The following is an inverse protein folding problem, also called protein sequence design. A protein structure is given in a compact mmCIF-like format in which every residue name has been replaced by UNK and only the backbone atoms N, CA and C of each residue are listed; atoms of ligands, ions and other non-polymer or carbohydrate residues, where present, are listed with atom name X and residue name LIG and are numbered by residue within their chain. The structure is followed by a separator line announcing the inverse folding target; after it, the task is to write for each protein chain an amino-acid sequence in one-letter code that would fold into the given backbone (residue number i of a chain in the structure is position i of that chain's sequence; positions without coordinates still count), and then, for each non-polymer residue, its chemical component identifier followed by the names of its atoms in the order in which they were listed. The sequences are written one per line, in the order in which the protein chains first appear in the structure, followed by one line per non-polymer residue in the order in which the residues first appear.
data_IF_761967954220
#
_entry.id   IF_761967954220
#
_cell.length_a   1.000
_cell.length_b   1.000
_cell.length_c   1.000
_cell.angle_alpha   90.00
_cell.angle_beta   90.00
_cell.angle_gamma   90.00
#
_symmetry.space_group_name_H-M   'P 1'
#
loop_
_entity.id
_entity.type
_entity.pdbx_description
1 polymer ?
#
# COMPACT_ATOMS: atom_id res chain seq x y z
N UNK A 1 47.14 60.34 20.25
CA UNK A 1 45.92 59.76 19.66
C UNK A 1 46.30 58.36 19.78
N UNK A 2 44.65 58.12 20.21
CA UNK A 2 44.56 56.76 20.71
C UNK A 2 43.84 56.08 19.62
N UNK A 3 43.80 54.97 18.88
CA UNK A 3 42.90 54.37 18.04
C UNK A 3 42.21 53.14 18.71
N UNK A 4 40.63 53.49 18.90
CA UNK A 4 39.87 52.00 19.35
C UNK A 4 39.63 51.17 18.18
N UNK A 5 40.01 50.05 18.45
CA UNK A 5 39.66 48.73 17.59
C UNK A 5 38.46 48.62 18.50
N UNK A 6 37.21 48.71 17.97
CA UNK A 6 36.23 47.92 17.80
C UNK A 6 36.00 46.47 17.24
N UNK A 7 35.84 45.99 17.95
CA UNK A 7 35.75 44.35 17.52
C UNK A 7 33.94 44.12 17.41
N UNK A 8 33.74 43.74 16.13
CA UNK A 8 32.13 43.51 16.17
C UNK A 8 32.08 41.66 16.28
N UNK A 9 31.42 41.17 17.18
CA UNK A 9 31.16 40.30 17.68
C UNK A 9 30.14 39.76 16.97
N UNK A 10 30.41 38.74 16.00
CA UNK A 10 29.10 37.97 14.66
C UNK A 10 29.09 36.98 16.34
N UNK A 11 27.57 36.90 16.39
CA UNK A 11 26.28 36.12 17.19
C UNK A 11 26.10 35.06 16.16
N UNK A 12 26.29 33.91 15.75
CA UNK A 12 25.71 33.20 14.53
C UNK A 12 25.06 32.41 15.55
N UNK A 13 23.70 33.07 15.80
CA UNK A 13 22.71 31.47 16.21
C UNK A 13 22.09 30.97 15.32
N UNK A 14 22.68 29.61 15.49
CA UNK A 14 22.62 28.15 15.76
C UNK A 14 20.36 28.25 15.55
N UNK A 15 20.14 28.48 14.95
CA UNK A 15 18.28 27.76 14.51
C UNK A 15 18.57 26.07 14.23
N UNK A 16 18.41 25.51 15.76
CA UNK A 16 18.36 24.21 15.40
C UNK A 16 16.50 23.49 14.99
N UNK A 17 16.70 23.59 13.84
CA UNK A 17 15.03 23.33 13.53
C UNK A 17 14.92 21.97 14.02
N UNK A 18 13.87 21.76 15.02
CA UNK A 18 13.15 20.81 15.38
C UNK A 18 13.15 20.03 14.49
N UNK A 19 13.32 18.97 13.72
CA UNK A 19 12.39 17.83 12.61
C UNK A 19 11.82 17.19 13.58
N UNK A 20 10.33 17.56 13.81
CA UNK A 20 9.17 16.93 14.56
C UNK A 20 9.08 16.07 13.65
N UNK A 21 10.10 14.22 13.69
CA UNK A 21 9.46 13.30 13.84
C UNK A 21 7.94 13.35 13.88
N UNK A 22 7.31 12.91 12.60
CA UNK A 22 5.60 12.53 12.92
C UNK A 22 5.74 11.22 13.29
N UNK A 23 5.40 11.26 14.25
CA UNK A 23 5.46 10.13 15.43
C UNK A 23 3.56 9.06 14.64
N UNK A 24 3.95 8.31 14.62
CA UNK A 24 3.17 7.71 13.96
C UNK A 24 1.76 7.30 14.74
N UNK A 25 0.45 8.21 14.59
CA UNK A 25 -0.45 8.44 15.31
C UNK A 25 -0.87 6.91 15.91
N UNK A 26 -1.22 6.91 16.89
CA UNK A 26 -1.95 5.75 17.76
C UNK A 26 -2.81 5.26 16.69
N UNK A 27 -2.84 3.85 16.74
CA UNK A 27 -3.80 3.07 15.52
C UNK A 27 -4.81 2.92 16.33
N UNK A 28 -6.46 3.55 16.04
CA UNK A 28 -7.47 2.94 16.92
C UNK A 28 -7.95 1.61 17.77
N UNK A 29 -8.58 1.69 18.52
CA UNK A 29 -8.96 0.36 19.06
C UNK A 29 -9.49 -0.45 17.85
N UNK A 30 -10.60 0.05 17.00
CA UNK A 30 -11.25 -0.58 15.89
C UNK A 30 -10.31 -1.25 15.07
N UNK A 31 -9.81 -0.09 14.21
CA UNK A 31 -8.51 -0.42 13.21
C UNK A 31 -7.45 -1.69 14.03
N UNK A 32 -7.08 -1.66 15.11
CA UNK A 32 -6.56 -2.63 15.93
C UNK A 32 -7.15 -3.48 15.88
N UNK A 33 -8.14 -4.52 16.15
CA UNK A 33 -9.01 -5.34 15.95
C UNK A 33 -8.93 -5.73 14.98
N UNK A 34 -9.67 -4.95 14.04
CA UNK A 34 -9.64 -5.49 12.05
C UNK A 34 -8.63 -6.38 11.66
N UNK A 35 -7.40 -5.33 11.82
CA UNK A 35 -5.79 -6.14 11.76
C UNK A 35 -5.41 -7.54 12.02
N UNK A 36 -6.00 -7.29 13.66
CA UNK A 36 -5.88 -8.62 14.32
C UNK A 36 -6.82 -9.91 14.06
N UNK A 37 -7.91 -9.05 13.30
CA UNK A 37 -8.97 -10.20 12.59
C UNK A 37 -8.56 -11.11 11.45
N UNK A 38 -7.69 -10.03 10.61
CA UNK A 38 -7.36 -10.28 9.27
C UNK A 38 -5.59 -11.19 9.48
N UNK A 39 -4.85 -11.10 10.45
CA UNK A 39 -3.96 -11.69 10.39
C UNK A 39 -3.95 -13.03 11.27
N UNK A 40 -5.13 -13.66 11.35
CA UNK A 40 -5.78 -14.73 12.03
C UNK A 40 -5.65 -15.88 10.61
N UNK A 41 -6.00 -15.53 9.70
CA UNK A 41 -6.20 -15.70 8.61
C UNK A 41 -4.92 -16.56 7.83
N UNK A 42 -5.58 -17.00 6.39
CA UNK A 42 -4.17 -17.83 5.47
C UNK A 42 -3.17 -16.47 5.49
N UNK A 43 -2.01 -16.81 5.62
CA UNK A 43 -0.77 -16.10 4.93
C UNK A 43 -0.46 -16.02 3.57
N UNK A 44 -0.89 -17.30 2.82
CA UNK A 44 -0.74 -18.05 1.55
C UNK A 44 -1.62 -17.95 0.55
N UNK A 45 -1.60 -17.84 -0.75
CA UNK A 45 -2.80 -18.11 -1.15
C UNK A 45 -2.07 -19.21 -1.83
N UNK A 46 -2.86 -20.20 -3.13
CA UNK A 46 -2.62 -20.64 -4.23
C UNK A 46 -2.79 -20.40 -5.31
N UNK A 47 -2.22 -19.72 -5.48
CA UNK A 47 -1.87 -19.60 -7.08
C UNK A 47 -1.59 -20.33 -8.35
N UNK A 48 -1.87 -21.61 -8.20
CA UNK A 48 -1.33 -22.55 -8.84
C UNK A 48 -1.68 -22.41 -10.57
N UNK A 49 -2.83 -21.89 -10.43
CA UNK A 49 -4.58 -21.75 -11.45
C UNK A 49 -4.01 -20.39 -12.16
N UNK A 50 -3.49 -19.59 -11.44
CA UNK A 50 -2.92 -18.35 -12.21
C UNK A 50 -2.21 -17.64 -13.19
N UNK A 51 -2.20 -17.33 -14.55
CA UNK A 51 -1.19 -16.86 -15.47
C UNK A 51 0.04 -16.57 -15.28
N UNK A 52 1.15 -17.07 -15.32
CA UNK A 52 2.35 -16.68 -14.96
C UNK A 52 2.61 -15.21 -14.75
N UNK A 53 2.51 -14.09 -15.51
CA UNK A 53 2.77 -12.86 -15.00
C UNK A 53 2.17 -12.67 -13.60
N UNK A 54 0.89 -13.28 -13.38
CA UNK A 54 -0.04 -12.98 -12.33
C UNK A 54 0.98 -13.60 -11.05
N UNK A 55 1.39 -15.08 -11.10
CA UNK A 55 2.63 -15.41 -10.13
C UNK A 55 3.83 -14.68 -9.97
N UNK A 56 4.34 -14.16 -10.83
CA UNK A 56 5.69 -13.63 -10.98
C UNK A 56 5.18 -12.21 -10.23
N UNK A 57 3.95 -11.81 -10.15
CA UNK A 57 3.84 -10.45 -9.63
C UNK A 57 3.61 -10.56 -8.35
N UNK A 58 2.67 -12.02 -7.65
CA UNK A 58 2.84 -12.56 -6.37
C UNK A 58 4.42 -12.90 -5.75
N UNK A 59 5.40 -13.01 -6.61
CA UNK A 59 6.90 -13.11 -5.66
C UNK A 59 6.74 -11.66 -5.70
N UNK A 60 6.73 -10.33 -5.87
CA UNK A 60 7.38 -9.15 -5.79
C UNK A 60 6.42 -8.83 -4.72
N UNK A 61 4.67 -9.11 -4.48
CA UNK A 61 4.07 -8.64 -3.26
C UNK A 61 4.65 -9.81 -2.42
N UNK A 62 4.65 -10.77 -1.97
CA UNK A 62 4.97 -11.93 -1.36
C UNK A 62 6.50 -11.15 -0.90
N UNK A 63 7.65 -10.91 -0.98
CA UNK A 63 8.99 -10.54 -0.95
C UNK A 63 8.76 -8.93 -0.44
N UNK A 64 8.06 -7.99 -1.13
CA UNK A 64 8.13 -6.49 -0.28
C UNK A 64 7.40 -6.58 0.88
N UNK A 65 5.88 -7.36 0.76
CA UNK A 65 4.87 -6.99 2.04
C UNK A 65 5.27 -7.66 3.36
N UNK A 66 6.15 -8.77 3.21
CA UNK A 66 6.51 -9.35 4.16
C UNK A 66 7.55 -8.58 4.98
N UNK A 67 8.17 -7.46 4.58
CA UNK A 67 9.40 -7.06 5.39
C UNK A 67 8.63 -5.92 6.89
N UNK A 68 7.91 -5.76 6.83
CA UNK A 68 7.46 -5.47 7.37
C UNK A 68 5.83 -5.80 8.42
N UNK A 69 4.95 -6.41 7.15
CA UNK A 69 3.67 -7.12 8.32
C UNK A 69 3.85 -8.39 7.82
N UNK A 70 2.98 -9.01 8.64
CA UNK A 70 2.26 -10.29 7.92
C UNK A 70 1.51 -9.99 6.72
N UNK A 71 1.70 -11.44 5.84
CA UNK A 71 1.35 -11.22 4.28
C UNK A 71 -0.41 -11.75 5.02
N UNK A 72 -0.56 -12.24 5.55
CA UNK A 72 -2.04 -12.12 5.96
C UNK A 72 -3.23 -11.45 6.08
N UNK A 73 -2.43 -10.31 6.33
CA UNK A 73 -3.05 -8.45 6.64
C UNK A 73 -3.59 -8.15 5.62
N UNK A 74 -2.99 -7.69 4.67
CA UNK A 74 -3.51 -7.86 3.33
C UNK A 74 -4.14 -9.15 2.46
N UNK A 75 -3.85 -9.90 2.58
CA UNK A 75 -5.00 -11.44 2.01
C UNK A 75 -6.18 -11.24 2.61
N UNK A 76 -6.24 -11.62 3.70
CA UNK A 76 -7.52 -11.54 4.45
C UNK A 76 -8.84 -10.01 4.85
N UNK A 77 -7.58 -8.98 4.15
CA UNK A 77 -8.47 -7.86 4.26
C UNK A 77 -9.96 -7.57 3.44
N UNK A 78 -10.74 -6.40 4.00
CA UNK A 78 -11.98 -5.81 3.27
C UNK A 78 -11.68 -5.47 2.16
N UNK A 79 -10.17 -5.32 1.72
CA UNK A 79 -10.09 -4.73 0.03
C UNK A 79 -10.50 -6.12 -0.65
N UNK A 80 -11.09 -5.08 -1.86
CA UNK A 80 -11.24 -5.65 -3.50
C UNK A 80 -11.44 -5.23 -4.73
N UNK A 81 -11.66 -3.77 -4.74
CA UNK A 81 -11.93 -3.41 -5.36
C UNK A 81 -10.60 -2.48 -5.58
N UNK A 82 -10.43 -2.34 -7.14
CA UNK A 82 -9.04 -1.71 -7.77
C UNK A 82 -8.61 -0.19 -7.01
N UNK A 83 -9.58 0.39 -6.43
CA UNK A 83 -9.67 1.51 -6.06
C UNK A 83 -8.88 1.53 -4.50
N UNK A 84 -9.13 0.43 -3.89
CA UNK A 84 -8.65 -0.16 -2.49
C UNK A 84 -7.29 -0.91 -2.60
N UNK A 85 -7.13 -1.08 -3.18
CA UNK A 85 -5.73 -1.58 -3.67
C UNK A 85 -4.84 -0.77 -4.21
N UNK A 86 -5.54 0.55 -4.93
CA UNK A 86 -4.33 1.99 -5.02
C UNK A 86 -4.34 2.48 -4.63
N UNK A 87 -5.38 3.08 -3.37
CA UNK A 87 -4.80 3.43 -2.14
C UNK A 87 -4.48 3.02 -1.09
N UNK A 88 -3.95 1.26 -0.69
CA UNK A 88 -3.56 0.48 0.50
C UNK A 88 -2.02 1.14 -0.18
N UNK A 89 -1.41 0.42 -1.68
CA UNK A 89 -0.50 0.58 -1.96
C UNK A 89 0.12 1.91 -2.24
N UNK A 90 -0.63 2.95 -2.64
CA UNK A 90 0.52 4.11 -2.29
C UNK A 90 0.67 4.64 -0.77
N UNK A 91 -0.33 3.94 0.39
CA UNK A 91 0.27 4.49 1.38
C UNK A 91 1.21 3.40 2.19
N UNK A 92 1.43 2.19 1.57
CA UNK A 92 3.03 1.55 1.96
C UNK A 92 3.80 2.07 1.11
N UNK A 93 3.81 2.33 -0.37
CA UNK A 93 5.10 3.02 -0.24
C UNK A 93 5.85 4.00 -0.01
N UNK A 94 4.56 5.40 0.77
CA UNK A 94 5.00 6.35 1.49
C UNK A 94 5.64 6.15 3.40
N UNK A 95 5.77 4.79 3.33
CA UNK A 95 6.00 4.34 4.99
C UNK A 95 7.89 4.75 4.48
N UNK A 96 8.40 4.95 5.63
CA UNK A 96 10.28 5.13 5.86
C UNK A 96 10.68 3.68 5.75
N UNK A 97 10.94 3.67 4.83
CA UNK A 97 11.88 2.07 4.40
C UNK A 97 11.23 1.31 3.91
N UNK A 98 9.72 1.54 3.27
CA UNK A 98 9.23 0.34 2.71
C UNK A 98 9.95 0.00 1.45
N UNK A 99 11.07 0.43 1.28
CA UNK A 99 11.72 -0.21 -0.26
C UNK A 99 11.44 -0.91 -1.37
N UNK A 100 9.62 0.10 -1.26
CA UNK A 100 8.63 -0.39 -2.63
C UNK A 100 8.92 0.40 -3.55
N UNK A 101 9.56 0.42 -4.90
CA UNK A 101 9.56 1.12 -6.45
C UNK A 101 8.05 1.10 -7.05
N UNK A 102 8.20 2.29 -7.52
CA UNK A 102 6.63 2.60 -8.37
C UNK A 102 6.42 1.48 -9.41
N UNK A 103 7.66 0.69 -10.16
CA UNK A 103 7.54 -0.62 -10.70
C UNK A 103 6.84 -1.93 -9.33
N UNK A 104 7.40 -1.73 -8.27
CA UNK A 104 6.69 -2.35 -7.80
C UNK A 104 5.55 -2.74 -7.38
N UNK A 105 5.49 -1.39 -7.00
CA UNK A 105 4.01 -1.12 -6.43
C UNK A 105 2.67 -1.59 -8.10
N UNK A 106 3.31 -1.31 -8.67
CA UNK A 106 2.27 -2.07 -10.04
C UNK A 106 2.46 -3.34 -9.87
N UNK A 107 3.22 -3.79 -10.11
CA UNK A 107 3.24 -5.43 -9.80
C UNK A 107 2.17 -5.97 -8.60
N UNK A 108 2.47 -5.31 -7.60
CA UNK A 108 1.86 -5.54 -6.07
C UNK A 108 0.19 -5.18 -6.68
N UNK A 109 -0.28 -4.07 -7.11
CA UNK A 109 -1.27 -4.02 -7.62
C UNK A 109 -2.25 -4.55 -8.71
N UNK A 110 -0.92 -5.10 -9.62
CA UNK A 110 -1.91 -5.69 -10.68
C UNK A 110 -2.37 -7.09 -9.89
N UNK A 111 -1.32 -7.72 -9.43
CA UNK A 111 -1.64 -9.27 -8.38
C UNK A 111 -2.66 -8.95 -7.69
N UNK A 112 -2.86 -8.04 -6.29
CA UNK A 112 -4.09 -7.77 -5.80
C UNK A 112 -5.29 -7.45 -6.30
N UNK A 113 -5.38 -6.90 -7.15
CA UNK A 113 -6.40 -6.98 -8.11
C UNK A 113 -7.06 -7.47 -8.97
N UNK A 114 -6.28 -8.65 -9.37
CA UNK A 114 -6.43 -9.88 -9.85
C UNK A 114 -6.83 -10.66 -8.90
N UNK A 115 -5.91 -10.82 -8.37
CA UNK A 115 -6.51 -11.73 -7.13
C UNK A 115 -7.78 -11.49 -6.31
N UNK A 116 -8.39 -10.27 -6.28
CA UNK A 116 -9.28 -9.75 -5.79
C UNK A 116 -10.94 -10.38 -6.55
N UNK A 117 -10.76 -10.16 -8.16
CA UNK A 117 -11.46 -10.61 -8.73
C UNK A 117 -12.01 -12.31 -9.09
N UNK A 118 -10.97 -12.99 -8.66
CA UNK A 118 -11.09 -14.13 -8.74
C UNK A 118 -11.27 -14.91 -7.58
N UNK A 119 -10.60 -14.48 -6.13
CA UNK A 119 -11.01 -15.58 -4.59
C UNK A 119 -11.90 -14.56 -4.19
N UNK A 120 -11.90 -13.01 -4.21
CA UNK A 120 -12.73 -12.74 -3.05
C UNK A 120 -13.80 -11.58 -4.19
N UNK A 121 -14.02 -12.47 -5.21
CA UNK A 121 -15.09 -12.34 -6.13
C UNK A 121 -16.70 -11.87 -5.24
N UNK A 122 -16.88 -11.91 -4.02
CA UNK A 122 -18.14 -12.42 -3.21
C UNK A 122 -17.72 -10.93 -3.03
N UNK A 123 -16.80 -10.34 -1.94
CA UNK A 123 -16.60 -9.07 -1.38
C UNK A 123 -16.99 -8.00 -2.69
N UNK A 124 -16.34 -8.43 -3.72
CA UNK A 124 -15.70 -7.18 -4.90
C UNK A 124 -17.15 -6.87 -5.24
N UNK A 125 -18.46 -8.24 -5.21
CA UNK A 125 -19.42 -8.07 -5.82
C UNK A 125 -20.33 -6.91 -4.85
N UNK A 126 -20.36 -7.31 -3.55
CA UNK A 126 -20.89 -6.76 -2.77
C UNK A 126 -20.55 -5.31 -2.71
N UNK A 127 -19.04 -4.56 -2.70
CA UNK A 127 -18.55 -3.18 -2.85
C UNK A 127 -19.65 -2.75 -4.08
N UNK A 128 -19.08 -3.44 -5.67
CA UNK A 128 -19.25 -2.51 -6.41
C UNK A 128 -21.14 -2.31 -6.56
N UNK A 129 -22.00 -3.29 -5.90
CA UNK A 129 -23.27 -3.24 -5.86
C UNK A 129 -23.70 -1.60 -4.98
N UNK A 130 -22.82 -1.30 -3.89
CA UNK A 130 -23.11 0.00 -3.70
C UNK A 130 -22.16 1.32 -3.94
N UNK A 131 -21.39 1.09 -4.85
CA UNK A 131 -20.83 1.84 -5.61
C UNK A 131 -21.47 2.73 -6.71
N UNK A 132 -21.03 3.43 -6.88
CA UNK A 132 -21.83 5.01 -7.43
C UNK A 132 -21.26 4.16 -9.17
N UNK A 133 -22.70 4.65 -10.31
CA UNK A 133 -21.99 3.72 -11.65
C UNK A 133 -21.01 4.05 -11.84
N UNK A 134 -20.07 5.45 -11.95
CA UNK A 134 -18.97 5.46 -12.67
C UNK A 134 -17.91 4.95 -11.76
N UNK A 135 -17.83 4.71 -10.37
CA UNK A 135 -16.73 3.79 -9.78
C UNK A 135 -17.07 2.72 -9.93
N UNK A 136 -18.10 1.98 -10.11
CA UNK A 136 -18.27 0.75 -10.44
C UNK A 136 -17.88 0.49 -12.02
N UNK A 137 -17.69 1.29 -12.86
CA UNK A 137 -17.57 1.10 -14.26
C UNK A 137 -16.46 1.50 -14.28
N UNK A 138 -15.42 2.22 -13.76
CA UNK A 138 -14.00 2.36 -13.41
C UNK A 138 -13.70 0.86 -12.95
N UNK A 139 -13.72 0.67 -12.29
CA UNK A 139 -13.74 -0.80 -11.39
C UNK A 139 -13.79 -1.58 -12.42
N UNK A 140 -14.83 -2.11 -13.01
CA UNK A 140 -15.06 -3.02 -14.09
C UNK A 140 -13.77 -3.11 -14.77
N UNK A 141 -13.87 -2.00 -15.70
CA UNK A 141 -12.94 -1.47 -16.79
C UNK A 141 -11.44 -2.11 -16.62
N UNK A 142 -10.57 -2.01 -15.07
CA UNK A 142 -9.64 -2.01 -14.33
C UNK A 142 -9.07 -3.37 -14.59
N UNK A 143 -10.51 -3.98 -13.90
CA UNK A 143 -10.52 -5.39 -13.82
C UNK A 143 -10.61 -6.34 -15.39
N UNK A 144 -11.12 -5.99 -16.16
CA UNK A 144 -10.99 -6.72 -17.41
C UNK A 144 -10.02 -6.45 -18.40
N UNK A 145 -9.10 -5.00 -18.00
CA UNK A 145 -7.85 -4.31 -18.49
C UNK A 145 -6.95 -5.72 -18.07
N UNK A 146 -6.80 -5.91 -16.81
CA UNK A 146 -6.04 -6.92 -16.24
C UNK A 146 -6.22 -8.74 -16.74
N UNK A 147 -7.04 -8.50 -16.94
CA UNK A 147 -7.78 -9.99 -17.68
C UNK A 147 -7.18 -10.01 -18.98
N UNK A 148 -7.63 -8.86 -19.79
CA UNK A 148 -7.08 -9.07 -21.16
C UNK A 148 -5.31 -8.83 -21.31
N UNK A 149 -4.56 -8.84 -20.04
CA UNK A 149 -3.62 -8.43 -19.78
C UNK A 149 -2.92 -10.14 -19.78
N UNK A 150 -3.50 -10.58 -18.59
CA UNK A 150 -2.63 -12.07 -18.08
C UNK A 150 -3.38 -13.00 -18.50
N UNK A 151 -4.66 -13.02 -19.15
CA UNK A 151 -5.36 -14.72 -19.27
C UNK A 151 -4.71 -14.72 -20.60
N UNK A 152 -3.65 -15.09 -21.68
CA UNK A 152 -3.45 -15.32 -22.59
C UNK A 152 -2.69 -16.42 -22.83
#
# INVERSE_FOLDING_TARGET
MRTYIAVLGLAIAASSALVARAADEPIDAETKARIERFEKGPATIDISKYPDGIKENYEVFSTKCSQCHKLSRPINSDYAVPEDWSRYIKRMMRKPGSGISAGDGKKIFDFLAYDSSVRKKKILDEKLAKATPEEKKAAEDKIKELHDKYDK
#
